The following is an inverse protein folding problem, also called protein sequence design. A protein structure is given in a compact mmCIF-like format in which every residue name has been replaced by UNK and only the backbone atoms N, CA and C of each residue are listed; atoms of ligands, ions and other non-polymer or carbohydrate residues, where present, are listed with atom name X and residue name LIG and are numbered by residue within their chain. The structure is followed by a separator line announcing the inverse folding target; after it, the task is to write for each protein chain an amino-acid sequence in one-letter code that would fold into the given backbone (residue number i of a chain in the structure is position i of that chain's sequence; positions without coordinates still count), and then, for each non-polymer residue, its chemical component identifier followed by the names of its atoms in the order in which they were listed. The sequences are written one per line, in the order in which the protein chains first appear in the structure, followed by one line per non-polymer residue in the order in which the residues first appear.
data_IF_657989863266
#
_entry.id   IF_657989863266
#
_cell.length_a   1.000
_cell.length_b   1.000
_cell.length_c   1.000
_cell.angle_alpha   90.00
_cell.angle_beta   90.00
_cell.angle_gamma   90.00
#
_symmetry.space_group_name_H-M   'P 1'
#
loop_
_entity.id
_entity.type
_entity.pdbx_description
1 polymer ?
#
# COMPACT_ATOMS: atom_id res chain seq x y z
N UNK A 1 -30.00 15.37 14.85
CA UNK A 1 -29.70 14.54 13.44
C UNK A 1 -30.40 13.30 13.76
N UNK A 2 -30.30 12.32 13.37
CA UNK A 2 -30.71 10.74 12.99
C UNK A 2 -29.34 10.02 13.71
N UNK A 3 -29.07 9.45 14.08
CA UNK A 3 -27.98 8.54 14.41
C UNK A 3 -27.10 8.27 13.14
N UNK A 4 -25.97 8.40 13.74
CA UNK A 4 -24.72 8.65 12.79
C UNK A 4 -24.83 9.74 11.18
N UNK A 5 -24.88 11.09 12.01
CA UNK A 5 -25.58 12.00 10.79
C UNK A 5 -25.51 13.61 11.55
N UNK A 6 -24.59 14.77 11.33
CA UNK A 6 -24.61 15.75 12.08
C UNK A 6 -24.60 16.97 11.03
N UNK A 7 -24.25 18.45 11.69
CA UNK A 7 -24.45 19.53 10.73
C UNK A 7 -25.80 19.91 10.53
N UNK A 8 -25.83 20.97 9.73
CA UNK A 8 -26.87 21.52 9.34
C UNK A 8 -27.98 20.83 8.83
N UNK A 9 -29.04 20.27 8.96
CA UNK A 9 -30.14 19.40 8.52
C UNK A 9 -29.66 17.81 8.04
N UNK A 10 -28.53 17.91 8.89
CA UNK A 10 -28.25 16.50 9.34
C UNK A 10 -26.93 15.94 7.98
N UNK A 11 -26.91 16.58 6.80
CA UNK A 11 -26.78 16.56 5.70
C UNK A 11 -24.80 15.72 5.48
N UNK A 12 -24.18 15.96 6.86
CA UNK A 12 -22.90 15.15 7.04
C UNK A 12 -23.35 13.79 7.72
N UNK A 13 -22.74 12.67 7.26
CA UNK A 13 -22.60 11.41 8.08
C UNK A 13 -21.44 11.57 9.15
N UNK A 14 -21.51 10.80 9.80
CA UNK A 14 -20.22 10.25 10.88
C UNK A 14 -19.38 9.89 10.44
N UNK A 15 -18.29 9.79 10.70
CA UNK A 15 -16.97 8.62 10.29
C UNK A 15 -16.13 8.12 11.19
N UNK A 16 -16.97 7.91 12.75
CA UNK A 16 -16.24 7.82 14.29
C UNK A 16 -16.09 6.01 13.90
N UNK A 17 -14.91 5.47 15.01
CA UNK A 17 -14.96 4.14 14.83
C UNK A 17 -16.13 3.36 15.34
N UNK A 18 -16.34 2.02 15.11
CA UNK A 18 -17.15 1.33 15.10
C UNK A 18 -18.68 1.55 14.87
N UNK A 19 -18.73 2.62 14.29
CA UNK A 19 -19.81 3.41 13.55
C UNK A 19 -20.71 3.91 15.12
N UNK A 20 -20.03 4.56 15.64
CA UNK A 20 -20.29 5.21 16.49
C UNK A 20 -20.91 6.64 16.47
N UNK A 21 -21.55 7.15 17.35
CA UNK A 21 -22.09 8.61 16.86
C UNK A 21 -21.80 9.91 17.48
N UNK A 22 -21.62 10.94 16.45
CA UNK A 22 -20.61 12.08 16.44
C UNK A 22 -21.39 13.21 17.26
N UNK A 23 -20.84 13.96 17.69
CA UNK A 23 -21.34 14.94 18.26
C UNK A 23 -22.05 15.68 17.03
N UNK A 24 -23.31 16.37 17.32
CA UNK A 24 -24.46 16.79 16.03
C UNK A 24 -24.18 17.97 15.56
N UNK A 25 -23.34 18.81 16.14
CA UNK A 25 -23.16 20.48 15.82
C UNK A 25 -21.59 19.97 14.56
N UNK A 26 -20.24 19.74 15.14
CA UNK A 26 -19.23 19.51 14.45
C UNK A 26 -18.80 18.38 13.98
N UNK A 27 -19.82 17.01 14.49
CA UNK A 27 -19.10 15.74 13.76
C UNK A 27 -18.21 15.23 14.30
N UNK A 28 -17.19 15.95 15.67
CA UNK A 28 -16.42 14.99 16.01
C UNK A 28 -17.08 13.95 16.98
N UNK A 29 -15.86 13.30 16.94
CA UNK A 29 -16.12 11.97 17.97
C UNK A 29 -16.08 11.93 19.12
N UNK A 30 -16.83 11.09 19.95
CA UNK A 30 -16.52 10.77 21.58
C UNK A 30 -15.19 10.37 22.01
N UNK A 31 -14.46 9.79 21.09
CA UNK A 31 -12.82 9.54 21.36
C UNK A 31 -11.95 9.82 21.09
N UNK A 32 -11.93 11.22 20.16
CA UNK A 32 -11.46 11.73 19.85
C UNK A 32 -10.83 11.45 17.81
N UNK A 33 -11.01 9.93 18.03
CA UNK A 33 -10.33 9.48 16.85
C UNK A 33 -11.33 9.09 15.43
N UNK A 34 -10.91 9.29 14.41
CA UNK A 34 -11.77 9.23 13.36
C UNK A 34 -11.72 7.64 13.11
N UNK A 35 -12.61 7.17 11.82
CA UNK A 35 -12.99 5.92 11.57
C UNK A 35 -11.32 5.48 10.31
N UNK A 36 -10.95 3.90 10.66
CA UNK A 36 -9.23 4.02 10.32
C UNK A 36 -9.02 4.44 8.62
N UNK A 37 -9.86 5.31 7.73
CA UNK A 37 -9.97 5.33 6.67
C UNK A 37 -10.26 6.90 7.11
N UNK A 38 -10.70 7.58 7.74
CA UNK A 38 -11.04 9.32 7.78
C UNK A 38 -9.96 9.52 8.60
N UNK A 39 -9.73 11.41 8.55
CA UNK A 39 -8.90 12.19 9.43
C UNK A 39 -9.45 13.45 9.18
N UNK A 40 -8.88 14.65 9.37
CA UNK A 40 -9.42 15.93 9.63
C UNK A 40 -11.16 16.37 10.33
N UNK A 41 -11.06 17.51 10.64
CA UNK A 41 -12.05 17.81 11.57
C UNK A 41 -13.62 17.18 10.65
N UNK A 42 -13.82 16.64 12.32
CA UNK A 42 -15.75 15.99 12.08
C UNK A 42 -15.17 14.44 11.14
N UNK A 43 -14.10 14.33 10.79
CA UNK A 43 -13.35 12.90 10.19
C UNK A 43 -14.11 13.27 8.94
N UNK A 44 -14.47 14.03 8.12
CA UNK A 44 -14.99 14.48 6.90
C UNK A 44 -14.01 14.15 5.67
N UNK A 45 -12.65 13.80 5.87
CA UNK A 45 -11.47 13.76 4.59
C UNK A 45 -11.56 12.26 4.91
N UNK A 46 -11.67 11.72 3.69
CA UNK A 46 -11.14 10.34 3.60
C UNK A 46 -9.52 10.39 2.71
N UNK A 47 -8.61 9.23 3.56
CA UNK A 47 -7.42 9.07 3.33
C UNK A 47 -7.37 8.57 1.91
N UNK A 48 -6.20 8.64 1.45
CA UNK A 48 -5.99 8.44 -0.14
C UNK A 48 -5.56 6.95 0.24
N UNK A 49 -5.92 6.22 -0.92
CA UNK A 49 -5.61 4.63 -1.14
C UNK A 49 -5.65 4.41 -2.86
N UNK A 50 -4.33 3.76 -3.01
CA UNK A 50 -4.17 3.14 -4.69
C UNK A 50 -4.69 2.00 -4.98
N UNK A 51 -6.13 2.28 -5.53
CA UNK A 51 -6.85 0.78 -6.10
C UNK A 51 -6.01 0.20 -7.18
N UNK A 52 -5.16 0.62 -7.80
CA UNK A 52 -4.54 -0.10 -8.67
C UNK A 52 -3.29 -1.01 -7.80
N UNK A 53 -2.78 -2.34 -8.13
CA UNK A 53 -2.10 -2.97 -7.51
C UNK A 53 -0.59 -2.48 -7.97
N UNK A 54 0.58 -2.60 -7.50
CA UNK A 54 1.84 -2.28 -7.71
C UNK A 54 2.06 -3.08 -9.54
N UNK A 55 2.89 -2.94 -10.04
CA UNK A 55 3.37 -4.42 -11.08
C UNK A 55 5.24 -4.12 -9.98
N UNK A 56 5.43 -5.85 -9.81
CA UNK A 56 6.60 -5.80 -9.78
C UNK A 56 6.96 -7.27 -10.23
N UNK A 57 8.31 -7.19 -10.22
CA UNK A 57 8.89 -8.70 -11.09
C UNK A 57 10.55 -8.27 -10.98
N UNK A 58 10.89 -9.65 -10.66
CA UNK A 58 12.86 -10.21 -10.77
C UNK A 58 13.32 -10.06 -11.69
N UNK A 59 14.39 -8.73 -12.17
CA UNK A 59 15.24 -9.28 -13.62
C UNK A 59 16.23 -9.93 -13.07
N UNK A 60 16.78 -10.18 -11.96
CA UNK A 60 17.93 -11.04 -11.69
C UNK A 60 17.38 -11.40 -10.12
N UNK A 61 18.01 -12.48 -9.71
CA UNK A 61 18.53 -12.92 -7.86
C UNK A 61 18.23 -12.02 -7.18
N UNK A 62 17.61 -11.22 -6.27
CA UNK A 62 17.39 -10.97 -5.50
C UNK A 62 17.35 -9.25 -6.04
N UNK A 63 16.95 -8.64 -7.53
CA UNK A 63 16.96 -7.82 -7.70
C UNK A 63 15.33 -7.64 -8.35
N UNK A 64 14.45 -7.23 -6.99
CA UNK A 64 12.71 -6.86 -7.29
C UNK A 64 12.86 -5.52 -7.51
N UNK A 65 11.90 -5.49 -8.75
CA UNK A 65 11.31 -4.00 -9.36
C UNK A 65 10.27 -3.51 -8.82
N UNK A 66 10.12 -2.80 -8.50
CA UNK A 66 8.39 -2.59 -8.14
C UNK A 66 7.73 -1.20 -8.61
N UNK A 67 7.04 -1.21 -9.30
CA UNK A 67 6.59 -0.07 -9.84
C UNK A 67 4.75 0.53 -9.54
N UNK A 68 4.65 1.64 -9.54
CA UNK A 68 3.12 2.01 -9.56
C UNK A 68 2.85 3.61 -9.97
N UNK A 69 1.91 4.11 -9.98
CA UNK A 69 1.58 5.01 -10.75
C UNK A 69 1.05 6.17 -9.42
N UNK A 70 1.53 7.62 -9.16
CA UNK A 70 1.19 8.70 -8.81
C UNK A 70 -0.52 8.25 -8.67
N UNK A 71 -0.75 8.31 -7.01
CA UNK A 71 -2.27 8.73 -6.79
C UNK A 71 -3.03 10.05 -7.59
N UNK A 72 -4.25 9.35 -8.12
CA UNK A 72 -5.31 9.85 -8.74
C UNK A 72 -6.41 10.10 -7.93
N UNK A 73 -6.80 11.06 -7.72
CA UNK A 73 -8.38 11.00 -6.94
C UNK A 73 -9.47 10.90 -8.19
N UNK A 74 -9.52 10.65 -9.46
CA UNK A 74 -10.26 10.13 -10.53
C UNK A 74 -10.09 8.83 -10.62
N UNK A 75 -9.18 8.08 -9.90
CA UNK A 75 -9.11 6.92 -10.21
C UNK A 75 -8.92 6.24 -8.77
N UNK A 76 -8.38 6.46 -7.57
CA UNK A 76 -8.54 6.04 -6.67
C UNK A 76 -9.33 5.97 -5.44
N UNK A 77 -9.03 6.09 -4.29
CA UNK A 77 -9.99 5.99 -2.95
C UNK A 77 -9.29 6.97 -2.58
N UNK A 78 -10.20 7.80 -1.81
CA UNK A 78 -10.01 9.06 -1.29
C UNK A 78 -9.51 10.17 -1.03
N UNK A 79 -9.64 11.19 -0.72
CA UNK A 79 -8.81 12.51 -0.50
C UNK A 79 -7.36 12.17 -0.77
N UNK A 80 -6.37 13.14 -1.42
CA UNK A 80 -5.77 13.82 -1.54
C UNK A 80 -5.30 15.16 -0.78
N UNK A 81 -3.97 15.66 -0.73
CA UNK A 81 -2.69 14.82 -1.45
C UNK A 81 -2.31 13.88 -0.32
N UNK A 82 -1.05 13.04 -1.38
CA UNK A 82 -0.36 11.96 -0.71
C UNK A 82 1.02 13.03 -0.37
N UNK A 83 1.42 12.41 0.81
CA UNK A 83 2.70 12.69 0.68
C UNK A 83 4.01 12.18 0.61
N UNK A 84 3.64 10.71 0.95
CA UNK A 84 4.71 9.71 0.44
C UNK A 84 3.50 8.53 0.42
N UNK A 85 4.29 7.46 -0.74
CA UNK A 85 4.40 6.08 -0.25
C UNK A 85 5.29 5.16 0.18
N UNK A 86 4.39 3.88 1.27
CA UNK A 86 5.04 2.79 1.38
C UNK A 86 5.32 2.01 0.76
N UNK A 87 6.78 1.41 0.18
CA UNK A 87 6.69 0.00 -0.04
C UNK A 87 6.90 -1.10 0.53
N UNK A 88 5.79 -2.10 0.61
CA UNK A 88 6.01 -3.21 1.76
C UNK A 88 5.92 -4.20 0.92
N UNK A 89 6.70 -5.41 1.54
CA UNK A 89 6.66 -6.59 0.73
C UNK A 89 6.33 -7.81 2.07
N UNK A 90 5.75 -8.82 1.82
CA UNK A 90 5.69 -10.04 2.37
C UNK A 90 6.09 -11.62 1.94
N UNK A 91 6.66 -12.04 2.63
CA UNK A 91 7.12 -13.31 1.76
C UNK A 91 6.01 -14.59 1.89
N UNK A 92 5.79 -14.98 1.04
CA UNK A 92 4.94 -16.26 0.59
C UNK A 92 5.19 -17.24 1.29
N UNK A 93 5.68 -17.44 2.49
CA UNK A 93 6.24 -18.25 3.43
C UNK A 93 5.23 -18.90 4.65
N UNK A 94 4.75 -20.16 5.25
CA UNK A 94 4.02 -20.74 6.34
C UNK A 94 4.68 -20.21 7.42
N UNK A 95 6.03 -19.31 7.58
CA UNK A 95 6.86 -19.35 8.88
C UNK A 95 5.82 -17.76 9.38
N UNK A 96 6.25 -17.54 11.32
CA UNK A 96 6.08 -16.53 11.86
C UNK A 96 6.17 -15.26 11.42
N UNK A 97 7.64 -15.24 10.66
CA UNK A 97 7.91 -14.07 9.57
C UNK A 97 7.33 -13.56 8.68
N UNK A 98 6.42 -13.86 8.26
CA UNK A 98 5.44 -13.72 7.00
C UNK A 98 4.19 -12.39 7.22
N UNK A 99 5.17 -11.25 7.95
CA UNK A 99 4.58 -10.12 8.28
C UNK A 99 4.90 -9.08 7.01
N UNK A 100 3.94 -8.37 6.88
CA UNK A 100 3.89 -6.73 6.22
C UNK A 100 5.07 -6.06 6.26
N UNK A 101 6.49 -6.04 5.70
CA UNK A 101 7.28 -5.34 6.04
C UNK A 101 7.75 -3.84 5.34
N UNK A 102 7.83 -2.58 5.80
CA UNK A 102 7.63 -1.45 5.18
C UNK A 102 9.40 -1.56 4.77
N UNK A 103 10.00 -1.67 3.27
CA UNK A 103 11.36 -1.68 3.14
C UNK A 103 11.75 0.07 2.03
N UNK A 104 10.82 0.84 1.39
CA UNK A 104 11.03 1.86 1.45
C UNK A 104 10.17 2.99 1.54
N UNK A 105 10.64 4.35 1.55
CA UNK A 105 9.63 5.44 1.75
C UNK A 105 9.72 6.19 0.53
N UNK A 106 8.74 6.73 -0.05
CA UNK A 106 9.10 7.29 -1.47
C UNK A 106 7.91 8.36 -1.52
N UNK A 107 8.57 9.89 -1.33
CA UNK A 107 8.13 10.89 -1.59
C UNK A 107 7.18 10.96 -2.81
N UNK A 108 5.80 11.49 -2.66
CA UNK A 108 4.94 12.09 -3.84
C UNK A 108 5.79 13.24 -4.65
N UNK A 109 5.51 13.27 -5.47
CA UNK A 109 5.82 14.51 -6.30
C UNK A 109 4.13 15.22 -6.67
N UNK A 110 3.34 15.07 -6.48
CA UNK A 110 2.33 15.28 -7.00
C UNK A 110 1.72 16.00 -8.35
N UNK A 111 2.06 14.69 -9.30
CA UNK A 111 1.62 14.83 -10.68
C UNK A 111 1.56 13.31 -11.11
N UNK A 112 0.34 14.13 -11.27
CA UNK A 112 -0.78 12.89 -12.20
C UNK A 112 0.15 12.24 -13.55
N UNK A 113 -0.28 10.93 -13.55
CA UNK A 113 0.37 10.32 -14.70
C UNK A 113 1.80 9.66 -14.69
N UNK A 114 2.76 10.24 -13.64
CA UNK A 114 3.63 9.77 -12.98
C UNK A 114 4.03 8.43 -12.59
N UNK A 115 4.90 7.47 -12.91
CA UNK A 115 4.73 6.48 -12.50
C UNK A 115 6.50 6.51 -11.31
N UNK A 116 6.17 5.81 -10.02
CA UNK A 116 7.39 5.52 -9.41
C UNK A 116 7.82 3.84 -9.54
N UNK A 117 9.73 3.73 -9.55
CA UNK A 117 9.95 2.15 -9.92
C UNK A 117 11.02 2.71 -8.48
N UNK A 118 11.52 1.90 -7.50
CA UNK A 118 12.25 1.00 -6.92
C UNK A 118 12.64 -0.19 -6.68
N UNK A 119 14.12 -0.67 -6.59
CA UNK A 119 14.39 -1.58 -6.61
C UNK A 119 14.97 -2.22 -5.53
N UNK A 120 14.63 -3.66 -5.12
CA UNK A 120 14.25 -3.70 -3.43
C UNK A 120 15.85 -5.02 -3.67
N UNK A 121 16.86 -4.76 -3.08
CA UNK A 121 18.12 -5.54 -3.18
C UNK A 121 18.51 -6.36 -1.78
N UNK A 122 17.68 -5.80 -0.71
CA UNK A 122 18.26 -6.02 0.73
C UNK A 122 16.68 -7.19 1.15
N UNK A 123 17.41 -8.16 2.12
CA UNK A 123 16.34 -8.41 3.01
C UNK A 123 15.45 -9.52 2.06
N UNK A 124 15.96 -9.67 1.16
CA UNK A 124 15.24 -11.15 -0.14
C UNK A 124 16.03 -12.37 -0.06
N UNK A 125 14.86 -13.51 0.54
CA UNK A 125 15.41 -14.65 0.47
C UNK A 125 14.95 -15.19 -0.50
N UNK A 126 16.22 -16.35 -1.24
CA UNK A 126 16.60 -16.57 -2.41
C UNK A 126 15.23 -17.84 -2.38
N UNK A 127 14.72 -18.07 -3.55
CA UNK A 127 13.63 -19.02 -4.20
C UNK A 127 12.40 -18.85 -3.35
N UNK A 128 12.13 -17.49 -2.48
CA UNK A 128 10.77 -17.49 -1.98
C UNK A 128 10.08 -16.32 -2.54
N UNK A 129 8.53 -16.36 -2.84
CA UNK A 129 8.05 -15.81 -3.91
C UNK A 129 7.72 -14.31 -2.85
N UNK A 130 7.60 -13.39 -3.17
CA UNK A 130 7.10 -12.67 -2.39
C UNK A 130 5.44 -11.70 -2.62
N UNK A 131 4.85 -10.76 -2.05
CA UNK A 131 3.57 -9.94 -2.02
C UNK A 131 4.29 -8.77 -2.01
N UNK A 132 3.89 -8.10 -3.32
CA UNK A 132 3.75 -6.70 -2.97
C UNK A 132 2.82 -5.15 -2.39
N UNK A 133 2.76 -4.63 -1.77
CA UNK A 133 1.71 -3.32 -1.89
C UNK A 133 2.45 -2.08 -1.03
N UNK A 134 1.47 -0.89 -2.27
CA UNK A 134 2.16 0.22 -2.23
C UNK A 134 1.00 1.29 -0.71
N UNK A 135 1.85 1.51 0.04
CA UNK A 135 0.74 1.91 1.31
C UNK A 135 1.02 3.68 0.49
N UNK A 136 0.14 4.11 0.98
CA UNK A 136 -0.22 5.84 0.97
C UNK A 136 -0.96 6.81 2.39
N UNK A 137 0.35 7.76 2.38
CA UNK A 137 0.42 7.93 3.51
C UNK A 137 -0.02 9.88 2.99
N UNK A 138 -1.15 10.47 3.99
CA UNK A 138 -1.73 11.92 3.73
C UNK A 138 -0.75 12.86 4.74
N UNK A 139 -1.25 14.04 3.97
CA UNK A 139 -0.77 15.48 4.84
C UNK A 139 -2.23 15.77 5.85
N UNK A 140 -1.55 16.77 7.02
CA UNK A 140 -2.21 16.90 7.90
C UNK A 140 -3.08 18.62 7.47
N UNK A 141 -3.11 19.31 8.13
CA UNK A 141 -3.43 20.97 7.90
C UNK A 141 -2.36 22.02 7.82
N UNK A 142 -1.25 21.14 8.57
CA UNK A 142 -0.27 21.67 8.50
C UNK A 142 1.06 21.50 8.00
N UNK A 143 0.74 20.33 6.79
CA UNK A 143 1.28 19.81 5.76
C UNK A 143 1.72 18.80 6.01
N UNK A 144 1.96 18.54 7.48
CA UNK A 144 2.99 17.60 7.87
C UNK A 144 2.29 16.00 7.79
N UNK A 145 3.13 14.89 7.14
CA UNK A 145 2.59 13.25 7.48
C UNK A 145 1.67 13.17 8.47
N UNK A 146 0.53 12.60 8.27
CA UNK A 146 0.28 11.39 9.27
C UNK A 146 0.61 10.60 9.67
N UNK A 147 0.58 10.09 10.65
CA UNK A 147 1.20 9.10 11.67
C UNK A 147 -0.02 7.98 10.91
N UNK A 148 -0.89 8.06 9.69
CA UNK A 148 -2.07 6.91 9.38
C UNK A 148 -1.65 6.68 8.38
N UNK A 149 -1.77 5.59 7.56
CA UNK A 149 -1.95 5.84 5.94
C UNK A 149 -2.77 4.59 5.83
N UNK A 150 -3.34 4.42 4.51
CA UNK A 150 -4.31 3.34 3.82
C UNK A 150 -3.63 2.14 3.64
N UNK A 151 -3.64 1.13 3.07
CA UNK A 151 -3.57 -0.23 2.50
C UNK A 151 -3.76 -0.08 1.57
N UNK A 152 -2.47 0.12 0.03
CA UNK A 152 -3.14 -0.50 -0.99
C UNK A 152 -4.07 -1.54 -1.62
N UNK A 153 -3.72 -1.73 -2.93
CA UNK A 153 -3.93 -3.08 -3.37
C UNK A 153 -2.77 -3.98 -3.14
N UNK A 154 -2.81 -5.31 -3.00
CA UNK A 154 -1.94 -5.68 -3.16
C UNK A 154 -1.89 -6.24 -4.07
N UNK A 155 -0.30 -6.82 -4.90
CA UNK A 155 -0.28 -7.77 -5.74
C UNK A 155 -1.65 -9.19 -5.94
N UNK A 156 -2.07 -9.40 -6.66
CA UNK A 156 -2.82 -10.95 -6.43
C UNK A 156 -1.75 -12.05 -6.50
N UNK A 157 -0.66 -12.16 -7.26
CA UNK A 157 0.03 -12.90 -7.54
C UNK A 157 1.50 -12.91 -6.36
N UNK A 158 1.86 -13.69 -6.11
CA UNK A 158 3.19 -13.78 -5.87
C UNK A 158 4.50 -13.86 -6.68
N UNK A 159 5.48 -12.85 -6.94
CA UNK A 159 6.49 -13.00 -7.41
C UNK A 159 7.73 -13.78 -6.97
N UNK A 160 8.32 -14.54 -7.76
CA UNK A 160 9.64 -15.56 -7.47
C UNK A 160 10.60 -14.72 -7.55
N UNK A 161 11.75 -15.06 -6.36
CA UNK A 161 12.57 -14.75 -6.53
C UNK A 161 13.64 -15.62 -6.32
N UNK A 162 13.73 -16.26 -8.44
CA UNK A 162 14.76 -17.03 -8.85
C UNK A 162 15.69 -16.79 -8.73
N UNK A 163 16.79 -17.65 -7.77
CA UNK A 163 18.29 -17.36 -7.42
C UNK A 163 18.93 -18.90 -7.77
N UNK A 164 18.12 -20.00 -7.74
CA UNK A 164 18.56 -21.40 -8.19
C UNK A 164 18.91 -21.05 -9.98
N UNK A 165 19.98 -20.93 -10.61
CA UNK A 165 19.79 -21.53 -11.89
C UNK A 165 18.83 -22.53 -11.61
N UNK A 166 18.28 -23.28 -12.68
CA UNK A 166 18.04 -23.97 -13.06
C UNK A 166 18.68 -25.26 -13.58
N UNK A 167 19.50 -26.14 -12.78
CA UNK A 167 20.24 -27.08 -13.53
C UNK A 167 19.64 -27.69 -14.34
N UNK A 168 18.73 -27.43 -15.66
CA UNK A 168 18.33 -28.39 -16.86
C UNK A 168 18.93 -28.90 -17.70
N UNK A 169 19.70 -30.40 -17.17
CA UNK A 169 20.45 -31.10 -18.28
C UNK A 169 21.48 -30.73 -19.00
N UNK A 170 22.64 -30.66 -18.43
CA UNK A 170 23.50 -31.68 -19.21
C UNK A 170 23.80 -32.70 -18.86
N UNK A 171 23.28 -33.66 -19.24
CA UNK A 171 23.43 -35.39 -19.19
C UNK A 171 24.34 -35.27 -20.37
N UNK A 172 25.52 -35.38 -20.49
CA UNK A 172 26.51 -36.14 -21.24
C UNK A 172 25.90 -37.04 -22.42
N UNK A 173 25.82 -37.07 -23.31
CA UNK A 173 25.94 -38.33 -24.11
C UNK A 173 27.12 -38.27 -24.82
N UNK A 174 28.35 -38.24 -24.33
CA UNK A 174 29.54 -38.33 -25.12
C UNK A 174 29.73 -40.33 -24.91
N UNK A 175 29.58 -40.84 -26.13
CA UNK A 175 29.95 -41.99 -26.22
C UNK A 175 29.84 -42.35 -27.84
N UNK A 176 31.26 -41.62 -28.33
CA UNK A 176 31.12 -42.40 -29.48
C UNK A 176 32.02 -43.30 -29.26
N UNK A 177 31.84 -44.48 -29.79
CA UNK A 177 32.98 -45.86 -29.21
C UNK A 177 32.22 -47.01 -30.69
N UNK A 178 33.38 -46.93 -31.21
CA UNK A 178 33.45 -47.71 -32.85
C UNK A 178 32.38 -48.12 -33.73
#
# INVERSE_FOLDING_TARGET
CPMLQFGLDCSYKCHCPLDDDCNKVNGSCPGGECHRAYFGEGCQKKLPRLLTAPQAEFFSCNNLTVTWKEFDASKDDGDGPVSHYLVSIKANTTDIVSAWTPIYTVYSRKRIGLSYTVIISRGLIPNVAYYVRVDTVSIDTNKEPLKKYMYGRELRDPVLNQCSKQFAEYTFFISICN
#
